data_IF_680217829331
#
_entry.id   IF_680217829331
#
_cell.length_a   1.000
_cell.length_b   1.000
_cell.length_c   1.000
_cell.angle_alpha   90.00
_cell.angle_beta   90.00
_cell.angle_gamma   90.00
#
_symmetry.space_group_name_H-M   'P 1'
#
loop_
_entity.id
_entity.type
_entity.pdbx_description
1 polymer ?
#
# COMPACT_ATOMS: atom_id res chain seq x y z
N UNK A 1 10.84 1.16 -10.95
CA UNK A 1 9.88 0.37 -10.29
C UNK A 1 9.89 -0.88 -10.36
N UNK A 2 10.56 -1.89 -9.35
CA UNK A 2 10.38 -3.33 -8.68
C UNK A 2 9.17 -3.46 -7.89
N UNK A 3 8.55 -2.88 -7.39
CA UNK A 3 7.70 -3.31 -6.16
C UNK A 3 6.24 -4.11 -7.21
N UNK A 4 6.00 -5.04 -6.33
CA UNK A 4 4.28 -5.20 -6.51
C UNK A 4 3.36 -3.86 -6.34
N UNK A 5 2.37 -4.02 -7.51
CA UNK A 5 1.65 -3.35 -7.78
C UNK A 5 0.39 -3.82 -8.76
N UNK A 6 -0.70 -3.42 -7.45
CA UNK A 6 -1.80 -4.17 -7.26
C UNK A 6 -3.28 -2.94 -7.75
N UNK A 7 -3.95 -2.69 -8.79
CA UNK A 7 -4.60 -2.00 -9.45
C UNK A 7 -5.63 -2.35 -10.56
N UNK A 8 -6.35 -1.72 -11.19
CA UNK A 8 -7.63 -0.70 -10.89
C UNK A 8 -8.59 -2.22 -10.71
N UNK A 9 -9.43 -2.16 -9.26
CA UNK A 9 -10.53 -2.93 -8.96
C UNK A 9 -10.01 -4.67 -8.90
N UNK A 10 -8.67 -4.76 -8.29
CA UNK A 10 -8.32 -5.92 -8.42
C UNK A 10 -8.37 -6.53 -6.73
N UNK A 11 -8.41 -7.75 -6.69
CA UNK A 11 -9.00 -8.36 -5.25
C UNK A 11 -7.90 -9.80 -4.91
N UNK A 12 -6.96 -9.16 -4.10
CA UNK A 12 -6.18 -10.04 -3.85
C UNK A 12 -5.67 -10.63 -2.59
N UNK A 13 -5.23 -11.69 -2.55
CA UNK A 13 -4.94 -11.97 -1.02
C UNK A 13 -3.90 -12.76 -1.14
N UNK A 14 -2.05 -12.77 -0.74
CA UNK A 14 -0.97 -12.96 -0.88
C UNK A 14 -0.61 -12.75 0.66
N UNK A 15 0.29 -14.62 0.29
CA UNK A 15 0.90 -14.72 2.00
C UNK A 15 2.31 -15.28 1.28
N UNK A 16 3.34 -14.25 2.14
CA UNK A 16 4.58 -14.77 2.51
C UNK A 16 5.33 -14.00 1.39
N UNK A 17 5.22 -12.42 1.82
CA UNK A 17 5.31 -11.46 0.37
C UNK A 17 6.83 -11.11 0.64
N UNK A 18 7.65 -11.03 -0.13
CA UNK A 18 9.37 -10.19 0.44
C UNK A 18 9.87 -8.97 -0.70
N UNK A 19 9.35 -7.95 -0.23
CA UNK A 19 9.09 -6.77 -1.50
C UNK A 19 11.06 -6.07 -0.93
N UNK A 20 11.82 -6.12 -1.85
CA UNK A 20 13.20 -5.48 -1.41
C UNK A 20 13.68 -4.92 -2.61
N UNK A 21 14.20 -3.48 -2.24
CA UNK A 21 15.05 -3.01 -3.30
C UNK A 21 14.26 -2.15 -3.98
N UNK A 22 13.18 -1.46 -3.75
CA UNK A 22 12.34 -1.21 -4.79
C UNK A 22 11.76 0.60 -4.02
N UNK A 23 11.14 1.54 -4.93
CA UNK A 23 10.90 2.53 -4.56
C UNK A 23 9.47 2.68 -3.35
N UNK A 24 8.57 1.66 -3.81
CA UNK A 24 7.74 1.17 -3.64
C UNK A 24 7.89 -0.34 -3.30
N UNK A 25 7.56 -0.84 -2.41
CA UNK A 25 7.50 -2.29 -1.66
C UNK A 25 5.92 -2.71 -2.78
N UNK A 26 5.16 -1.92 -1.96
CA UNK A 26 3.30 -2.52 -2.56
C UNK A 26 2.93 -0.91 -2.45
N UNK A 27 2.55 -1.23 -4.03
CA UNK A 27 1.54 -0.03 -4.21
C UNK A 27 -0.07 -0.40 -4.72
N UNK A 28 -0.89 -0.23 -3.76
CA UNK A 28 -2.26 -0.56 -3.87
C UNK A 28 -3.17 0.73 -4.47
N UNK A 29 -4.12 0.38 -5.44
CA UNK A 29 -4.41 1.68 -6.13
C UNK A 29 -5.80 1.36 -6.99
N UNK A 30 -6.76 2.33 -6.96
CA UNK A 30 -7.93 2.82 -7.78
C UNK A 30 -9.06 1.28 -7.36
N UNK A 31 -9.38 1.52 -6.33
CA UNK A 31 -10.52 0.44 -6.23
C UNK A 31 -10.30 -1.14 -5.63
N UNK A 32 -8.86 -0.99 -5.28
CA UNK A 32 -8.29 -2.76 -5.54
C UNK A 32 -8.38 -2.75 -3.54
N UNK A 33 -8.44 -3.98 -3.44
CA UNK A 33 -8.71 -4.37 -1.85
C UNK A 33 -7.54 -5.41 -1.99
N UNK A 34 -6.97 -5.23 -1.36
CA UNK A 34 -5.76 -6.32 -0.53
C UNK A 34 -5.61 -6.84 0.75
N UNK A 35 -5.62 -8.10 0.78
CA UNK A 35 -5.24 -8.96 1.96
C UNK A 35 -3.49 -9.62 2.04
N UNK A 36 -3.05 -8.85 2.97
CA UNK A 36 -1.32 -9.36 2.60
C UNK A 36 -1.31 -9.95 4.72
N UNK A 37 -0.34 -11.03 4.01
CA UNK A 37 -0.02 -11.98 5.63
C UNK A 37 1.18 -12.60 5.29
N UNK A 38 2.07 -11.86 6.41
CA UNK A 38 3.60 -12.39 6.74
C UNK A 38 4.75 -11.62 5.58
N UNK A 39 4.30 -10.33 5.72
CA UNK A 39 5.55 -8.96 4.71
C UNK A 39 6.46 -8.86 5.75
N UNK A 40 6.96 -8.74 4.60
CA UNK A 40 8.87 -8.60 4.82
C UNK A 40 9.19 -7.62 3.40
N UNK A 41 9.79 -6.27 4.11
CA UNK A 41 10.15 -5.06 3.45
C UNK A 41 11.54 -4.94 3.69
N UNK A 42 12.48 -4.68 2.74
CA UNK A 42 14.04 -4.55 2.82
C UNK A 42 13.99 -3.54 1.94
N UNK A 43 15.18 -2.39 2.34
CA UNK A 43 16.07 -1.79 1.48
C UNK A 43 14.64 -0.62 0.71
N UNK A 44 13.58 -0.43 1.00
CA UNK A 44 12.57 0.03 0.09
C UNK A 44 12.30 1.58 0.45
N UNK A 45 12.06 2.83 -0.50
CA UNK A 45 12.26 3.78 0.07
C UNK A 45 11.07 4.46 0.51
N UNK A 46 9.76 3.36 0.40
CA UNK A 46 8.49 3.56 0.97
C UNK A 46 7.72 1.95 0.96
N UNK A 47 8.02 1.40 1.94
CA UNK A 47 7.32 0.29 2.24
C UNK A 47 5.35 -0.08 1.53
N UNK A 48 4.64 0.86 1.44
CA UNK A 48 3.32 0.90 1.38
C UNK A 48 3.43 2.08 0.53
N UNK A 49 2.09 1.67 -0.18
CA UNK A 49 1.40 2.86 -0.82
C UNK A 49 0.26 2.85 -1.07
N UNK A 50 -1.18 3.40 -0.56
CA UNK A 50 -2.51 3.50 -0.51
C UNK A 50 -3.18 4.53 -1.53
N UNK A 51 -3.31 4.66 -2.86
CA UNK A 51 -4.02 6.20 -3.16
C UNK A 51 -4.69 5.81 -4.59
N UNK A 52 -5.02 6.73 -5.29
CA UNK A 52 -6.02 6.62 -6.47
C UNK A 52 -5.00 7.13 -7.13
N UNK A 53 -4.72 6.40 -8.65
CA UNK A 53 -4.06 7.34 -9.39
C UNK A 53 -5.12 8.11 -10.49
N UNK A 54 -6.42 7.08 -10.44
CA UNK A 54 -7.86 7.42 -11.24
C UNK A 54 -8.84 8.04 -10.50
N UNK A 55 -9.21 9.02 -10.06
CA UNK A 55 -10.30 9.53 -9.38
C UNK A 55 -11.79 9.19 -9.34
N UNK A 56 -11.57 7.72 -10.68
CA UNK A 56 -13.34 7.34 -10.86
C UNK A 56 -13.39 6.39 -9.89
N UNK A 57 -12.33 5.99 -9.66
CA UNK A 57 -12.44 4.48 -8.77
C UNK A 57 -12.42 4.87 -7.15
N UNK A 58 -13.47 4.07 -6.40
CA UNK A 58 -13.29 4.30 -4.50
C UNK A 58 -11.70 4.38 -4.32
N UNK A 59 -11.54 4.26 -3.17
CA UNK A 59 -10.01 4.42 -2.76
C UNK A 59 -9.77 2.98 -2.17
N UNK A 60 -8.58 2.49 -2.26
CA UNK A 60 -8.05 0.94 -1.77
C UNK A 60 -8.34 0.69 -0.51
N UNK A 61 -8.65 -0.86 -0.20
CA UNK A 61 -8.54 -1.16 1.00
C UNK A 61 -7.85 -2.06 0.58
N UNK A 62 -6.70 -2.06 2.30
CA UNK A 62 -5.38 -3.04 2.39
C UNK A 62 -5.91 -3.52 4.24
N UNK A 63 -5.49 -4.51 4.07
CA UNK A 63 -5.46 -5.56 5.32
C UNK A 63 -4.12 -6.28 5.17
N UNK A 64 -3.43 -5.91 6.69
CA UNK A 64 -2.31 -6.60 6.67
C UNK A 64 -2.21 -7.76 7.78
N UNK A 65 -1.48 -9.03 7.82
CA UNK A 65 -1.73 -9.53 9.82
C UNK A 65 0.17 -9.72 9.07
N UNK A 66 0.81 -9.46 10.15
CA UNK A 66 2.18 -10.07 10.64
C UNK A 66 3.13 -8.82 9.56
N UNK A 67 3.19 -7.76 9.51
CA UNK A 67 4.07 -6.90 8.66
C UNK A 67 5.20 -6.77 9.64
N UNK A 68 6.64 -7.20 9.64
CA UNK A 68 7.66 -7.40 10.12
C UNK A 68 8.68 -6.43 10.05
N UNK A 69 8.38 -5.34 10.48
CA UNK A 69 8.73 -4.04 10.44
C UNK A 69 8.43 -2.88 11.37
N UNK A 70 9.32 -2.18 12.06
CA UNK A 70 8.98 -1.41 13.45
C UNK A 70 8.60 -0.56 12.94
N UNK A 71 9.41 0.31 12.09
CA UNK A 71 9.04 1.49 11.65
C UNK A 71 8.64 1.72 9.99
N UNK A 72 7.64 1.54 9.66
CA UNK A 72 6.94 1.19 8.60
C UNK A 72 7.05 2.85 7.70
N UNK A 73 7.25 2.61 6.63
CA UNK A 73 7.02 4.01 5.14
C UNK A 73 5.97 4.03 4.60
N UNK A 74 4.73 4.65 5.01
CA UNK A 74 3.76 4.47 4.33
C UNK A 74 3.31 5.84 3.59
N UNK A 75 3.17 5.26 2.73
CA UNK A 75 2.28 6.83 1.92
C UNK A 75 0.91 6.15 1.62
N UNK A 76 -0.02 7.10 2.59
CA UNK A 76 -1.74 6.69 2.39
C UNK A 76 -2.46 7.93 2.04
N UNK A 77 -3.43 7.92 1.29
CA UNK A 77 -4.42 8.82 1.02
C UNK A 77 -5.79 9.02 2.24
N UNK A 78 -5.96 10.00 2.42
CA UNK A 78 -6.78 10.40 3.21
C UNK A 78 -7.94 8.97 3.51
N UNK A 79 -8.69 9.13 2.10
CA UNK A 79 -10.16 8.38 2.08
C UNK A 79 -9.68 6.70 1.89
N UNK A 80 -8.23 6.00 1.66
CA UNK A 80 -7.87 4.51 1.53
C UNK A 80 -7.68 4.11 3.00
N UNK A 81 -8.23 2.63 3.33
CA UNK A 81 -8.02 2.25 4.55
C UNK A 81 -7.16 1.30 4.56
N UNK A 82 -6.55 1.09 5.66
CA UNK A 82 -5.38 0.52 5.99
C UNK A 82 -5.54 -0.03 7.48
N UNK A 83 -5.70 -1.19 7.87
CA UNK A 83 -5.42 -2.15 8.84
C UNK A 83 -3.94 -3.05 9.30
N UNK A 84 -3.89 -2.85 10.11
CA UNK A 84 -2.04 -3.77 10.35
C UNK A 84 -2.26 -4.28 11.10
N UNK A 85 -2.25 -5.12 11.66
CA UNK A 85 -2.28 -6.65 12.79
C UNK A 85 -3.41 -6.12 13.97
N UNK A 86 -4.36 -5.49 13.14
CA UNK A 86 -5.94 -5.30 13.44
C UNK A 86 -6.08 -3.80 14.21
N UNK A 87 -5.11 -3.26 13.81
CA UNK A 87 -5.32 -1.63 13.98
C UNK A 87 -5.31 -0.91 12.95
N UNK A 88 -5.97 0.45 13.45
CA UNK A 88 -6.74 1.00 12.00
C UNK A 88 -5.15 2.39 12.03
N UNK A 89 -4.76 2.50 10.22
CA UNK A 89 -3.79 3.29 10.47
C UNK A 89 -5.07 4.57 9.34
N UNK A 90 -4.44 6.02 9.56
CA UNK A 90 -5.09 6.90 9.03
C UNK A 90 -4.06 7.49 7.61
N UNK A 91 -4.84 7.61 7.03
CA UNK A 91 -4.36 8.20 5.85
C UNK A 91 -4.22 10.06 6.32
N UNK A 92 -2.56 10.48 5.50
CA UNK A 92 -2.51 12.13 5.79
C UNK A 92 -2.47 12.85 4.65
N UNK A 93 -2.33 11.81 3.26
CA UNK A 93 -2.16 12.81 2.15
C UNK A 93 -3.24 12.66 0.87
N UNK A 94 -3.34 13.50 0.59
CA UNK A 94 -4.47 13.70 -0.69
C UNK A 94 -3.57 12.57 -2.26
N UNK A 95 -4.30 12.11 -2.71
CA UNK A 95 -4.06 11.21 -3.74
C UNK A 95 -3.36 12.04 -4.52
N UNK A 96 -3.22 13.42 -5.07
CA UNK A 96 -2.34 14.48 -5.75
C UNK A 96 -1.04 14.28 -5.01
N UNK A 97 -0.79 14.58 -4.20
CA UNK A 97 0.51 14.63 -3.45
C UNK A 97 1.07 12.87 -3.87
N UNK A 98 0.40 12.14 -3.20
CA UNK A 98 1.09 10.78 -3.31
C UNK A 98 1.34 10.76 -5.25
N UNK A 99 1.06 10.80 -5.87
CA UNK A 99 1.09 11.00 -7.23
C UNK A 99 2.31 12.06 -7.83
N UNK A 100 2.70 12.81 -7.01
CA UNK A 100 3.40 14.07 -7.46
C UNK A 100 4.93 13.41 -7.09
N UNK A 101 4.70 11.93 -5.67
CA UNK A 101 5.92 11.61 -5.37
C UNK A 101 6.46 10.03 -6.14
N UNK A 102 5.17 9.80 -6.38
CA UNK A 102 5.40 8.62 -7.04
C UNK A 102 5.89 8.40 -8.74
N UNK A 103 5.17 9.41 -9.47
CA UNK A 103 5.40 9.60 -10.60
C UNK A 103 5.80 10.80 -11.20
#
# INVERSE_FOLDING_TARGET
>A
DKGLRIGENSNVDIKNLVMKNSRTGVAVKDGSIAYLENIESVNNEYDLALFNKKNEYENPTVKIKNFNKKTKKILQSKNSKLTIDNQIVLGKHSNTYINSILY
#
